data_IF_426152491393
#
_entry.id   IF_426152491393
#
_cell.length_a   1.000
_cell.length_b   1.000
_cell.length_c   1.000
_cell.angle_alpha   90.00
_cell.angle_beta   90.00
_cell.angle_gamma   90.00
#
_symmetry.space_group_name_H-M   'P 1'
#
loop_
_entity.id
_entity.type
_entity.pdbx_description
1 polymer ?
#
# COMPACT_ATOMS: atom_id res chain seq x y z
N UNK A 1 13.20 19.00 9.97
CA UNK A 1 12.04 18.29 9.10
C UNK A 1 12.50 17.21 9.95
N UNK A 2 11.88 16.46 10.45
CA UNK A 2 11.95 15.24 11.40
C UNK A 2 11.72 14.04 10.17
N UNK A 3 13.12 13.51 10.57
CA UNK A 3 13.53 12.17 9.23
C UNK A 3 12.62 11.00 10.09
N UNK A 4 11.55 10.84 11.19
CA UNK A 4 10.47 10.23 11.20
C UNK A 4 9.17 10.86 10.26
N UNK A 5 9.30 11.27 10.39
CA UNK A 5 7.55 12.74 9.32
C UNK A 5 7.93 12.14 7.91
N UNK A 6 9.15 12.53 7.45
CA UNK A 6 9.33 11.37 5.94
C UNK A 6 9.43 10.69 5.98
N UNK A 7 9.86 9.61 6.72
CA UNK A 7 9.84 7.94 6.45
C UNK A 7 8.38 7.48 6.39
N UNK A 8 7.66 7.99 7.49
CA UNK A 8 6.40 7.87 7.39
C UNK A 8 5.56 7.94 5.84
N UNK A 9 5.56 9.36 5.74
CA UNK A 9 5.41 9.54 4.39
C UNK A 9 5.23 8.45 2.91
N UNK A 10 6.74 8.77 3.09
CA UNK A 10 7.26 7.60 1.74
C UNK A 10 6.75 6.19 2.28
N UNK A 11 6.05 5.85 3.06
CA UNK A 11 5.75 4.48 3.81
C UNK A 11 4.37 4.26 3.16
N UNK A 12 3.70 5.20 3.27
CA UNK A 12 2.37 5.55 2.87
C UNK A 12 2.09 5.81 1.18
N UNK A 13 3.12 6.55 0.63
CA UNK A 13 3.10 6.58 -1.14
C UNK A 13 3.68 5.19 -1.77
N UNK A 14 4.30 4.40 -0.65
CA UNK A 14 4.63 3.35 -1.53
C UNK A 14 3.54 2.33 -1.23
N UNK A 15 3.02 2.12 -0.53
CA UNK A 15 1.57 1.42 0.60
C UNK A 15 1.11 1.55 -0.84
N UNK A 16 0.53 2.95 -1.23
CA UNK A 16 -0.26 3.38 -2.27
C UNK A 16 -0.30 3.13 -3.65
N UNK A 17 1.38 2.81 -4.36
CA UNK A 17 1.52 2.54 -5.52
C UNK A 17 1.64 1.40 -5.84
N UNK A 18 1.69 0.66 -4.38
CA UNK A 18 1.96 -1.28 -4.37
C UNK A 18 0.35 -1.34 -4.45
N UNK A 19 -0.47 -0.89 -3.65
CA UNK A 19 -2.50 -0.77 -3.88
C UNK A 19 -2.64 -0.80 -5.09
N UNK A 20 -1.85 0.50 -6.00
CA UNK A 20 -2.43 0.78 -7.42
C UNK A 20 -1.93 -0.16 -8.52
N UNK A 21 -1.07 -0.68 -8.18
CA UNK A 21 -0.23 -1.91 -9.30
C UNK A 21 -0.89 -3.34 -8.85
N UNK A 22 -1.20 -3.33 -7.79
CA UNK A 22 -2.32 -5.03 -7.58
C UNK A 22 -3.09 -5.39 -8.16
N UNK A 23 -3.91 -4.61 -8.50
CA UNK A 23 -5.38 -5.20 -9.81
C UNK A 23 -4.85 -5.54 -11.12
N UNK A 24 -3.44 -5.40 -11.29
CA UNK A 24 -2.63 -5.32 -13.28
C UNK A 24 -1.60 -6.59 -13.18
N UNK A 25 -1.44 -6.67 -12.04
CA UNK A 25 -0.25 -8.05 -11.48
C UNK A 25 -0.91 -9.53 -12.11
N UNK A 26 -0.05 -10.13 -12.49
CA UNK A 26 -0.67 -12.00 -12.40
C UNK A 26 -0.49 -12.09 -10.37
N UNK A 27 -1.11 -13.61 -10.90
CA UNK A 27 -1.50 -13.76 -9.31
C UNK A 27 0.07 -14.27 -8.30
N UNK A 28 1.21 -14.79 -8.99
CA UNK A 28 2.59 -14.78 -8.52
C UNK A 28 2.77 -13.59 -7.88
N UNK A 29 2.66 -12.26 -8.56
CA UNK A 29 3.37 -11.11 -8.41
C UNK A 29 2.32 -10.77 -7.14
N UNK A 30 1.15 -10.95 -7.33
CA UNK A 30 0.32 -10.71 -6.01
C UNK A 30 0.46 -11.41 -4.41
N UNK A 31 0.74 -12.69 -5.08
CA UNK A 31 1.88 -13.33 -3.67
C UNK A 31 2.66 -12.25 -3.02
N UNK A 32 3.84 -11.94 -3.65
CA UNK A 32 5.08 -11.20 -3.71
C UNK A 32 4.55 -9.75 -3.12
N UNK A 33 3.49 -9.38 -3.45
CA UNK A 33 3.32 -7.65 -3.00
C UNK A 33 2.25 -8.02 -1.61
N UNK A 34 1.87 -8.77 -1.50
CA UNK A 34 0.89 -9.03 -0.04
C UNK A 34 2.01 -9.29 0.62
N UNK A 35 3.53 -10.60 0.66
CA UNK A 35 4.17 -10.41 1.55
C UNK A 35 4.96 -8.76 1.77
N UNK A 36 4.99 -8.24 0.56
CA UNK A 36 5.61 -6.50 0.83
C UNK A 36 4.62 -5.90 1.92
N UNK A 37 3.82 -5.57 1.15
CA UNK A 37 2.67 -5.29 2.42
C UNK A 37 2.60 -5.55 3.44
N UNK A 38 2.41 -7.08 3.54
CA UNK A 38 2.59 -7.68 5.45
C UNK A 38 3.78 -6.61 5.89
N UNK A 39 4.85 -7.19 5.44
CA UNK A 39 6.36 -6.08 6.22
C UNK A 39 6.03 -4.84 6.60
N UNK A 40 5.48 -3.84 5.34
CA UNK A 40 5.32 -2.37 5.91
C UNK A 40 4.22 -2.44 6.64
N UNK A 41 3.35 -3.05 6.50
CA UNK A 41 2.68 -3.04 7.77
C UNK A 41 2.74 -3.32 9.16
N UNK A 42 3.69 -4.33 9.42
CA UNK A 42 4.69 -4.66 10.84
C UNK A 42 5.39 -3.64 11.17
N UNK A 43 6.09 -2.99 9.95
CA UNK A 43 7.03 -1.89 10.45
C UNK A 43 6.26 -0.73 10.99
N UNK A 44 4.50 -0.56 10.41
CA UNK A 44 4.00 0.59 10.44
C UNK A 44 3.58 0.61 11.96
N UNK A 45 2.83 -0.72 12.20
CA UNK A 45 2.55 -0.83 13.67
C UNK A 45 3.29 -0.71 14.87
N UNK A 46 4.69 -1.22 14.65
CA UNK A 46 5.84 -1.05 15.12
C UNK A 46 6.52 0.33 15.86
N UNK A 47 6.55 1.24 14.02
CA UNK A 47 6.80 2.67 14.52
C UNK A 47 5.66 3.59 15.17
N UNK A 48 4.37 3.58 14.82
CA UNK A 48 2.90 4.23 14.92
C UNK A 48 2.11 3.77 16.08
N UNK A 49 1.83 2.24 16.72
CA UNK A 49 0.88 1.75 16.77
C UNK A 49 -0.23 2.39 15.96
N UNK A 50 -0.44 2.87 14.97
CA UNK A 50 -1.66 3.38 14.32
C UNK A 50 -1.92 2.03 13.10
N UNK A 51 -2.89 1.49 13.69
CA UNK A 51 -3.53 0.12 12.83
C UNK A 51 -3.70 1.03 11.02
N UNK A 52 -4.55 1.99 10.83
CA UNK A 52 -4.87 2.19 10.06
C UNK A 52 -3.90 3.12 9.11
N UNK A 53 -2.60 3.02 9.29
CA UNK A 53 -2.16 4.35 7.79
C UNK A 53 -1.53 3.87 6.83
N UNK A 54 -1.04 2.57 6.84
CA UNK A 54 -0.26 1.87 5.57
C UNK A 54 -1.39 1.14 5.07
N UNK A 55 -2.70 0.24 5.48
CA UNK A 55 -3.48 -0.22 5.22
C UNK A 55 -4.41 0.40 4.43
N UNK A 56 -4.68 1.64 4.59
CA UNK A 56 -5.85 2.23 4.41
C UNK A 56 -5.08 2.88 2.97
N UNK A 57 -4.33 3.46 3.07
CA UNK A 57 -3.60 3.82 1.58
C UNK A 57 -3.23 2.63 0.66
N UNK A 58 -2.94 1.36 0.98
CA UNK A 58 -3.28 0.44 0.19
C UNK A 58 -4.71 -0.22 0.01
N UNK A 59 -5.56 -0.12 0.42
CA UNK A 59 -7.08 -0.93 -0.26
C UNK A 59 -7.62 0.65 -0.96
N UNK A 60 -6.96 1.63 -0.51
CA UNK A 60 -7.19 3.13 -1.61
C UNK A 60 -6.96 3.31 -2.53
N UNK A 61 -5.29 2.70 -3.04
CA UNK A 61 -4.79 2.36 -4.62
C UNK A 61 -5.77 1.13 -4.94
N UNK A 62 -5.77 -0.03 -4.36
CA UNK A 62 -6.48 -0.94 -5.08
C UNK A 62 -7.81 -0.51 -5.33
N UNK A 63 -8.79 0.44 -4.75
CA UNK A 63 -9.88 0.52 -5.37
C UNK A 63 -9.84 1.50 -6.37
N UNK A 64 -9.20 2.77 -6.09
CA UNK A 64 -8.83 3.23 -7.11
C UNK A 64 -8.36 2.70 -8.26
N UNK A 65 -7.70 1.72 -8.54
CA UNK A 65 -7.32 0.54 -9.69
C UNK A 65 -8.35 -0.21 -10.20
N UNK A 66 -9.21 -0.40 -9.32
CA UNK A 66 -10.45 -1.27 -9.56
C UNK A 66 -11.24 -0.69 -10.31
N UNK A 67 -11.72 0.38 -9.73
CA UNK A 67 -12.65 1.78 -10.26
C UNK A 67 -11.91 1.92 -11.90
N UNK A 68 -10.79 2.68 -12.28
CA UNK A 68 -10.07 2.62 -13.19
C UNK A 68 -10.62 1.49 -14.35
N UNK A 69 -10.23 -0.35 -13.74
CA UNK A 69 -9.92 -0.97 -14.75
C UNK A 69 -11.94 -1.07 -15.09
N UNK A 70 -12.53 -0.97 -14.02
CA UNK A 70 -14.19 -0.95 -14.55
C UNK A 70 -14.13 0.18 -15.31
N UNK A 71 -13.80 1.29 -15.32
CA UNK A 71 -14.37 2.39 -16.18
C UNK A 71 -13.91 2.09 -17.75
N UNK A 72 -12.82 1.33 -17.69
CA UNK A 72 -11.82 1.51 -19.06
C UNK A 72 -11.86 -0.11 -19.78
N UNK A 73 -12.48 -0.65 -18.99
CA UNK A 73 -12.22 -2.03 -19.75
C UNK A 73 -13.95 -2.79 -20.34
#
# INVERSE_FOLDING_TARGET
>A
MNVKFVSFIIMRLLSLGIGIVFPFVSIVWKTTILILFFIFRVIDIERDRKLFGVTSMFFLGMILAYLYRLIWN
#
